data_IF_244210822181
#
_entry.id   IF_244210822181
#
_cell.length_a   1.000
_cell.length_b   1.000
_cell.length_c   1.000
_cell.angle_alpha   90.00
_cell.angle_beta   90.00
_cell.angle_gamma   90.00
#
_symmetry.space_group_name_H-M   'P 1'
#
loop_
_entity.id
_entity.type
_entity.pdbx_description
1 polymer ?
#
# COMPACT_ATOMS: atom_id res chain seq x y z
N UNK A 1 -23.64 -3.01 -4.48
CA UNK A 1 -23.14 -1.73 -4.03
C UNK A 1 -23.17 -0.53 -4.41
N UNK A 2 -24.05 0.79 -4.36
CA UNK A 2 -23.85 1.97 -5.18
C UNK A 2 -23.30 2.74 -4.03
N UNK A 3 -22.12 3.15 -3.75
CA UNK A 3 -21.70 4.79 -2.89
C UNK A 3 -22.52 5.58 -3.33
N UNK A 4 -23.12 6.30 -2.79
CA UNK A 4 -23.70 7.85 -2.95
C UNK A 4 -22.73 8.98 -3.48
N UNK A 5 -23.03 10.06 -3.90
CA UNK A 5 -22.61 11.15 -4.67
C UNK A 5 -21.03 11.66 -3.66
N UNK A 6 -21.83 11.80 -2.12
CA UNK A 6 -20.75 12.33 -1.23
C UNK A 6 -20.06 11.41 -0.98
N UNK A 7 -20.03 10.44 -0.53
CA UNK A 7 -19.21 9.28 -0.18
C UNK A 7 -18.42 8.85 -1.18
N UNK A 8 -18.23 9.12 -2.30
CA UNK A 8 -17.52 8.72 -3.75
C UNK A 8 -16.44 10.12 -3.95
N UNK A 9 -17.18 11.35 -3.02
CA UNK A 9 -16.58 12.42 -3.37
C UNK A 9 -15.02 12.39 -2.32
N UNK A 10 -15.92 11.89 -1.26
CA UNK A 10 -15.05 11.82 0.35
C UNK A 10 -13.92 10.93 -0.15
N UNK A 11 -14.47 9.46 -0.72
CA UNK A 11 -13.57 8.81 -0.78
C UNK A 11 -12.27 9.07 -2.26
N UNK A 12 -12.83 10.04 -2.89
CA UNK A 12 -12.00 10.33 -3.59
C UNK A 12 -10.53 11.15 -3.79
N UNK A 13 -10.95 12.23 -2.59
CA UNK A 13 -10.65 13.76 -2.25
C UNK A 13 -9.14 13.39 -1.92
N UNK A 14 -8.33 12.44 -1.09
CA UNK A 14 -7.04 12.35 -1.23
C UNK A 14 -6.37 12.49 -2.94
N UNK A 15 -7.23 11.61 -3.82
CA UNK A 15 -6.85 11.41 -4.83
C UNK A 15 -6.80 12.56 -5.71
N UNK A 16 -7.71 13.44 -5.61
CA UNK A 16 -7.61 14.48 -6.18
C UNK A 16 -7.04 15.71 -5.69
N UNK A 17 -7.09 15.73 -4.19
CA UNK A 17 -5.76 16.65 -3.53
C UNK A 17 -4.25 16.50 -4.27
N UNK A 18 -4.00 15.30 -4.23
CA UNK A 18 -2.65 14.61 -4.74
C UNK A 18 -2.04 14.96 -5.98
N UNK A 19 -3.47 14.76 -6.98
CA UNK A 19 -3.24 15.34 -8.27
C UNK A 19 -3.49 16.91 -8.53
N UNK A 20 -3.61 17.41 -7.59
CA UNK A 20 -4.14 18.86 -7.69
C UNK A 20 -1.83 19.33 -7.16
N UNK A 21 -1.84 18.65 -5.97
CA UNK A 21 -0.23 19.08 -5.47
C UNK A 21 0.79 18.31 -6.70
N UNK A 22 0.69 17.95 -7.74
CA UNK A 22 1.27 17.31 -8.93
C UNK A 22 1.41 18.47 -9.56
N UNK A 23 0.25 18.84 -10.12
CA UNK A 23 -0.04 19.85 -10.99
C UNK A 23 0.59 21.38 -10.52
N UNK A 24 0.80 21.60 -9.38
CA UNK A 24 1.14 22.81 -8.52
C UNK A 24 2.30 22.80 -7.99
N UNK A 25 2.86 21.70 -7.28
CA UNK A 25 4.19 21.89 -6.69
C UNK A 25 5.43 20.77 -7.57
N UNK A 26 6.28 21.55 -8.00
CA UNK A 26 7.41 20.69 -8.65
C UNK A 26 8.33 19.57 -7.65
N UNK A 27 7.91 19.66 -6.54
CA UNK A 27 8.51 18.65 -5.37
C UNK A 27 7.40 17.97 -5.65
N UNK A 28 6.43 17.90 -5.56
CA UNK A 28 5.57 16.43 -5.15
C UNK A 28 5.51 15.66 -6.67
N UNK A 29 6.05 16.54 -8.01
CA UNK A 29 5.77 15.66 -8.92
C UNK A 29 7.40 14.76 -8.80
N UNK A 30 8.50 15.41 -8.57
CA UNK A 30 9.57 15.10 -8.13
C UNK A 30 9.46 13.35 -7.49
N UNK A 31 8.78 13.84 -6.18
CA UNK A 31 8.54 12.42 -5.63
C UNK A 31 7.71 11.69 -5.97
N UNK A 32 6.36 12.02 -6.91
CA UNK A 32 5.81 10.95 -7.73
C UNK A 32 6.40 10.16 -8.66
N UNK A 33 7.15 10.79 -9.36
CA UNK A 33 8.44 10.65 -10.28
C UNK A 33 9.73 9.52 -9.75
N UNK A 34 9.23 9.21 -8.40
CA UNK A 34 11.11 8.70 -7.86
C UNK A 34 10.76 7.46 -7.50
N UNK A 35 8.84 7.14 -7.16
CA UNK A 35 8.61 5.64 -6.79
C UNK A 35 8.76 4.82 -7.63
N UNK A 36 7.88 4.93 -8.78
CA UNK A 36 8.97 3.96 -10.18
C UNK A 36 10.30 3.55 -10.20
N UNK A 37 11.06 4.12 -9.71
CA UNK A 37 13.02 4.17 -10.34
C UNK A 37 13.38 3.75 -8.95
N UNK A 38 12.56 3.30 -7.96
CA UNK A 38 13.35 2.42 -6.53
C UNK A 38 12.74 1.00 -6.59
N UNK A 39 12.36 0.73 -7.91
CA UNK A 39 12.24 -0.74 -8.03
C UNK A 39 13.40 -1.61 -8.08
N UNK A 40 14.18 -1.80 -7.18
CA UNK A 40 15.57 -2.56 -7.89
C UNK A 40 15.85 -3.93 -8.88
N UNK A 41 15.20 -4.21 -9.35
CA UNK A 41 14.81 -4.79 -10.57
C UNK A 41 15.02 -4.28 -11.59
N UNK A 42 14.79 -2.82 -12.03
CA UNK A 42 15.13 -2.25 -13.64
C UNK A 42 16.52 -1.66 -14.17
N UNK A 43 17.00 -2.75 -14.03
CA UNK A 43 18.83 -2.61 -14.54
C UNK A 43 18.43 -2.25 -15.95
N UNK A 44 17.83 -1.13 -16.51
CA UNK A 44 18.02 -0.58 -17.54
C UNK A 44 19.07 0.39 -17.27
N UNK A 45 19.99 0.14 -18.62
CA UNK A 45 21.12 1.22 -18.64
C UNK A 45 20.82 2.98 -19.25
N UNK A 46 19.55 2.79 -19.85
CA UNK A 46 19.06 3.76 -20.49
C UNK A 46 18.50 4.92 -19.38
N UNK A 47 18.72 5.47 -18.84
CA UNK A 47 18.25 6.63 -18.19
C UNK A 47 16.55 7.30 -18.96
N UNK A 48 15.74 6.42 -18.09
CA UNK A 48 14.10 7.37 -18.59
C UNK A 48 14.15 8.29 -18.35
N UNK A 49 13.05 8.92 -19.32
CA UNK A 49 12.34 10.43 -19.05
C UNK A 49 12.29 10.72 -18.10
N UNK A 50 12.17 10.08 -16.82
CA UNK A 50 11.75 10.26 -15.66
C UNK A 50 12.98 10.66 -14.55
N UNK A 51 14.25 9.77 -15.04
CA UNK A 51 15.20 9.93 -14.26
C UNK A 51 15.96 10.97 -14.48
N UNK A 52 15.97 11.30 -15.89
CA UNK A 52 16.29 12.76 -16.60
C UNK A 52 15.43 14.08 -15.57
N UNK A 53 14.12 14.42 -15.78
CA UNK A 53 13.74 15.40 -15.21
C UNK A 53 13.68 14.88 -13.66
N UNK A 54 14.03 14.05 -12.92
CA UNK A 54 13.86 13.80 -11.37
C UNK A 54 15.62 14.17 -11.29
N UNK A 55 16.69 13.80 -12.02
CA UNK A 55 17.47 14.31 -11.68
C UNK A 55 17.81 16.21 -11.52
N UNK A 56 17.30 16.30 -12.72
CA UNK A 56 16.81 18.06 -13.34
C UNK A 56 16.47 18.21 -12.27
N UNK A 57 15.37 18.12 -12.00
CA UNK A 57 14.63 18.77 -10.45
C UNK A 57 15.48 18.98 -9.31
N UNK A 58 16.37 18.03 -9.06
CA UNK A 58 16.91 18.05 -7.94
C UNK A 58 17.74 18.92 -8.11
N UNK A 59 19.12 19.07 -9.21
CA UNK A 59 20.03 20.37 -9.32
C UNK A 59 19.67 21.90 -9.75
N UNK A 60 18.34 21.98 -10.04
CA UNK A 60 18.04 23.43 -10.58
C UNK A 60 16.28 23.96 -10.33
N UNK A 61 15.96 24.25 -9.61
CA UNK A 61 14.70 24.98 -9.02
C UNK A 61 13.96 25.40 -10.66
N UNK A 62 15.07 26.27 -11.33
CA UNK A 62 14.27 27.21 -12.62
C UNK A 62 14.47 26.06 -13.11
N UNK A 63 14.66 24.93 -13.55
CA UNK A 63 14.31 23.75 -14.42
C UNK A 63 12.45 23.70 -15.03
N UNK A 64 11.66 23.74 -13.09
CA UNK A 64 9.96 23.93 -13.60
C UNK A 64 9.91 25.28 -14.52
N UNK A 65 10.45 26.22 -15.18
CA UNK A 65 9.91 26.82 -15.58
C UNK A 65 10.17 26.64 -16.90
N UNK A 66 11.03 25.52 -17.31
CA UNK A 66 11.10 25.36 -18.62
C UNK A 66 9.97 24.62 -19.26
N UNK A 67 10.24 25.04 -20.78
CA UNK A 67 8.69 23.91 -21.54
C UNK A 67 8.91 22.76 -21.43
N UNK A 68 10.23 22.17 -21.37
CA UNK A 68 10.86 20.48 -21.08
C UNK A 68 10.08 19.91 -19.43
N UNK A 69 9.63 20.81 -19.18
CA UNK A 69 9.13 20.34 -17.52
C UNK A 69 7.30 20.36 -17.75
N UNK A 70 7.26 21.37 -18.48
CA UNK A 70 5.30 21.49 -18.53
C UNK A 70 5.05 20.76 -19.93
N UNK A 71 5.53 20.02 -20.69
CA UNK A 71 5.50 19.25 -21.53
C UNK A 71 5.24 18.10 -20.85
N UNK A 72 6.87 17.55 -20.44
CA UNK A 72 6.21 16.12 -19.31
C UNK A 72 5.67 16.20 -18.34
N UNK A 73 5.13 17.06 -16.99
CA UNK A 73 4.28 17.31 -16.21
C UNK A 73 2.83 17.27 -16.87
N UNK A 74 2.71 17.65 -18.26
CA UNK A 74 0.94 17.30 -18.74
C UNK A 74 0.94 15.92 -19.01
N UNK A 75 2.00 15.42 -19.39
CA UNK A 75 2.04 13.91 -19.67
C UNK A 75 1.83 13.22 -18.72
N UNK A 76 2.57 13.66 -17.42
CA UNK A 76 2.44 12.75 -15.99
C UNK A 76 0.76 12.70 -15.36
N UNK A 77 0.22 13.95 -15.81
CA UNK A 77 -0.85 14.14 -15.28
C UNK A 77 -2.36 13.58 -16.36
N UNK A 78 -2.11 13.48 -17.62
CA UNK A 78 -2.97 12.97 -18.21
C UNK A 78 -2.37 10.85 -18.03
N UNK A 79 -1.65 10.68 -17.82
CA UNK A 79 -1.26 9.33 -17.66
C UNK A 79 -2.12 9.30 -16.26
N UNK A 80 -1.68 10.27 -15.15
CA UNK A 80 -2.61 10.39 -13.96
C UNK A 80 -4.38 10.07 -14.19
N UNK A 81 -4.89 10.37 -14.89
CA UNK A 81 -6.35 10.79 -15.24
C UNK A 81 -6.66 10.00 -15.96
N UNK A 82 -5.50 9.16 -16.62
CA UNK A 82 -6.09 7.69 -17.49
C UNK A 82 -6.27 6.74 -16.51
N UNK A 83 -5.21 6.90 -15.20
CA UNK A 83 -5.23 5.67 -14.27
C UNK A 83 -6.62 6.00 -13.41
N UNK A 84 -7.01 6.94 -13.19
CA UNK A 84 -7.88 7.17 -12.18
C UNK A 84 -9.41 7.25 -13.09
N UNK A 85 -9.30 6.95 -14.66
CA UNK A 85 -10.39 6.38 -15.50
C UNK A 85 -10.54 5.22 -15.04
N UNK A 86 -9.51 4.03 -15.06
CA UNK A 86 -9.50 2.46 -14.79
C UNK A 86 -10.06 2.60 -13.34
N UNK A 87 -10.11 3.35 -12.53
CA UNK A 87 -10.48 3.26 -10.93
C UNK A 87 -9.29 2.78 -10.07
N UNK A 88 -8.31 3.19 -10.85
CA UNK A 88 -6.49 3.12 -9.93
C UNK A 88 -6.48 4.27 -8.43
N UNK A 89 -7.01 4.84 -7.75
CA UNK A 89 -7.19 5.48 -6.58
C UNK A 89 -6.46 5.49 -5.53
N UNK A 90 -5.78 6.77 -4.53
CA UNK A 90 -5.12 6.55 -3.58
C UNK A 90 -5.61 6.21 -2.50
N UNK A 91 -5.50 5.19 -1.44
CA UNK A 91 -5.92 4.57 -0.44
C UNK A 91 -4.80 4.75 0.61
N UNK A 92 -5.09 4.91 2.08
CA UNK A 92 -3.84 4.26 2.56
C UNK A 92 -3.42 3.08 3.22
N UNK A 93 -3.00 2.44 2.27
CA UNK A 93 -2.79 0.79 2.42
C UNK A 93 -1.07 0.38 2.37
N UNK A 94 -0.81 -0.80 2.03
CA UNK A 94 0.36 -1.79 2.57
C UNK A 94 0.66 -2.93 1.59
N UNK A 95 1.67 -3.25 1.08
CA UNK A 95 1.71 -4.16 0.73
C UNK A 95 2.31 -4.91 1.93
N UNK A 96 1.98 -6.11 2.50
CA UNK A 96 2.51 -6.96 3.80
C UNK A 96 2.59 -9.05 3.11
N UNK A 97 3.73 -9.15 3.77
CA UNK A 97 3.40 -10.47 4.00
C UNK A 97 2.53 -11.56 4.38
N UNK A 98 1.83 -11.87 3.90
CA UNK A 98 0.52 -13.12 4.59
C UNK A 98 1.32 -14.25 5.57
N UNK A 99 1.75 -13.93 7.00
CA UNK A 99 2.22 -15.22 7.70
C UNK A 99 1.02 -16.11 8.78
N UNK A 100 1.43 -16.76 8.94
CA UNK A 100 0.15 -18.15 9.80
C UNK A 100 1.25 -17.47 11.11
N UNK A 101 0.06 -18.00 12.10
CA UNK A 101 0.13 -17.44 13.75
C UNK A 101 1.69 -18.28 14.13
N UNK A 102 3.00 -17.05 14.17
CA UNK A 102 4.08 -18.36 14.32
C UNK A 102 4.07 -18.56 15.87
N UNK A 103 2.85 -18.18 16.86
CA UNK A 103 3.22 -18.76 18.30
C UNK A 103 2.44 -19.96 17.99
N UNK A 104 1.23 -20.26 17.19
CA UNK A 104 0.82 -21.80 16.82
C UNK A 104 2.18 -22.61 16.63
N UNK A 105 2.57 -21.93 15.72
CA UNK A 105 3.37 -22.68 15.14
C UNK A 105 4.40 -23.27 16.01
N UNK A 106 5.07 -22.35 16.28
CA UNK A 106 5.85 -23.03 17.65
C UNK A 106 5.10 -23.85 18.61
N UNK A 107 4.22 -24.07 19.55
CA UNK A 107 3.48 -24.51 20.37
C UNK A 107 3.43 -26.27 19.58
N UNK A 108 3.09 -26.09 18.06
CA UNK A 108 2.75 -26.94 17.30
C UNK A 108 4.20 -27.73 16.95
N UNK A 109 5.38 -27.17 17.24
CA UNK A 109 6.96 -28.16 17.00
C UNK A 109 6.79 -28.13 17.68
N UNK A 110 6.48 -28.08 19.15
CA UNK A 110 7.19 -28.56 20.60
C UNK A 110 5.93 -29.31 21.06
N UNK A 111 4.94 -29.96 20.25
CA UNK A 111 3.45 -30.54 20.77
C UNK A 111 2.74 -30.06 21.92
N UNK A 112 2.63 -28.65 22.29
CA UNK A 112 1.93 -27.92 23.12
C UNK A 112 0.82 -27.24 22.58
N UNK A 113 0.50 -27.13 21.20
CA UNK A 113 -0.53 -26.42 20.50
C UNK A 113 -2.03 -27.53 20.69
N UNK A 114 -3.23 -26.55 21.63
CA UNK A 114 -3.97 -27.18 22.48
C UNK A 114 -5.68 -26.49 21.27
N UNK A 115 -4.90 -26.26 19.84
CA UNK A 115 -6.30 -26.01 19.07
C UNK A 115 -6.80 -24.44 19.36
N UNK A 116 -6.14 -24.42 20.32
CA UNK A 116 -6.85 -22.44 19.78
C UNK A 116 -5.90 -21.88 19.73
N UNK A 117 -6.53 -20.58 18.99
CA UNK A 117 -5.60 -19.55 18.48
C UNK A 117 -5.14 -18.43 19.24
N UNK A 118 -4.03 -17.97 19.51
CA UNK A 118 -3.97 -16.61 20.37
C UNK A 118 -4.82 -15.34 19.38
N UNK A 119 -4.62 -15.46 18.33
CA UNK A 119 -5.49 -14.44 17.41
C UNK A 119 -6.91 -15.11 17.00
N UNK A 120 -7.93 -14.10 17.61
CA UNK A 120 -9.59 -14.52 17.06
C UNK A 120 -9.34 -14.95 15.91
N UNK A 121 -10.45 -15.59 15.74
CA UNK A 121 -11.04 -15.43 14.13
C UNK A 121 -11.87 -13.95 13.77
N UNK A 122 -11.36 -13.46 12.59
CA UNK A 122 -11.60 -12.32 11.91
C UNK A 122 -10.82 -11.67 12.08
N UNK A 123 -9.95 -11.64 13.61
CA UNK A 123 -8.05 -10.91 13.70
C UNK A 123 -6.80 -10.97 13.02
N UNK A 124 -6.36 -10.26 12.94
CA UNK A 124 -4.96 -10.04 12.22
C UNK A 124 -4.28 -9.04 13.19
N UNK A 125 -2.65 -9.55 13.42
CA UNK A 125 -1.96 -9.00 14.01
C UNK A 125 -0.81 -7.75 12.84
N UNK A 126 -0.65 -7.07 13.04
CA UNK A 126 0.37 -5.75 11.85
C UNK A 126 0.89 -5.12 12.92
N UNK A 127 1.76 -4.55 12.73
CA UNK A 127 2.91 -3.44 13.37
C UNK A 127 2.20 -1.67 12.82
N UNK A 128 1.96 -2.23 11.37
CA UNK A 128 1.99 -1.05 10.40
C UNK A 128 0.47 0.13 10.63
N UNK A 129 -0.68 -0.50 10.79
CA UNK A 129 -1.85 -0.26 11.49
C UNK A 129 -1.93 -0.04 12.67
N UNK A 130 -2.96 1.02 13.78
CA UNK A 130 -3.56 1.06 14.75
C UNK A 130 -4.25 -0.19 15.00
N UNK A 131 -4.19 -0.29 16.08
CA UNK A 131 -4.87 -1.62 16.94
C UNK A 131 -6.44 -1.13 17.80
N UNK A 132 -7.34 -2.15 17.03
CA UNK A 132 -8.52 -1.84 16.93
C UNK A 132 -9.12 -1.34 15.83
N UNK A 133 -8.33 -1.01 14.17
CA UNK A 133 -8.97 -0.90 13.42
C UNK A 133 -9.54 -1.80 12.23
N UNK A 134 -10.72 -1.69 11.79
CA UNK A 134 -10.95 -2.68 11.04
C UNK A 134 -10.09 -2.45 9.66
N UNK A 135 -9.38 -3.38 8.57
CA UNK A 135 -8.66 -2.93 7.77
C UNK A 135 -9.90 -3.92 6.72
N UNK A 136 -8.79 -3.71 5.18
CA UNK A 136 -9.57 -4.75 3.96
C UNK A 136 -8.03 -5.03 3.47
N UNK A 137 -8.47 -6.72 3.64
CA UNK A 137 -7.20 -7.51 2.81
C UNK A 137 -7.51 -8.41 1.64
N UNK A 138 -6.67 -8.02 0.53
CA UNK A 138 -6.76 -8.28 -0.65
C UNK A 138 -5.74 -9.32 -0.75
N UNK A 139 -5.63 -10.41 -1.54
CA UNK A 139 -4.99 -11.07 -2.11
C UNK A 139 -5.20 -11.32 -3.94
N UNK A 140 -4.37 -11.44 -4.55
CA UNK A 140 -4.37 -11.24 -6.21
C UNK A 140 -3.48 -13.06 -5.68
N UNK A 141 -4.39 -13.42 -7.25
CA UNK A 141 -5.06 -12.94 -7.95
C UNK A 141 -6.71 -13.37 -7.36
N UNK A 142 -7.51 -11.96 -7.67
CA UNK A 142 -8.97 -11.96 -7.57
C UNK A 142 -9.87 -13.08 -8.21
N UNK A 143 -10.31 -14.18 -7.43
CA UNK A 143 -10.17 -15.65 -8.41
C UNK A 143 -12.19 -15.83 -8.01
N UNK A 144 -12.19 -15.16 -6.26
CA UNK A 144 -13.52 -15.60 -5.81
C UNK A 144 -13.68 -14.42 -4.62
N UNK A 145 -14.77 -14.11 -4.31
CA UNK A 145 -14.79 -12.82 -3.06
C UNK A 145 -14.21 -13.40 -2.00
N UNK A 146 -13.42 -14.69 -1.28
CA UNK A 146 -12.81 -15.10 -0.68
C UNK A 146 -11.32 -14.47 -0.50
N UNK A 147 -11.04 -14.09 -2.06
CA UNK A 147 -10.04 -13.14 -1.91
C UNK A 147 -9.75 -11.94 -0.95
N UNK A 148 -10.77 -11.26 -0.49
CA UNK A 148 -11.08 -9.96 0.19
C UNK A 148 -11.73 -10.38 1.49
N UNK A 149 -11.19 -9.67 2.37
CA UNK A 149 -11.98 -9.90 3.77
C UNK A 149 -11.48 -8.60 4.17
N UNK A 150 -12.20 -8.62 5.71
CA UNK A 150 -12.31 -7.54 6.32
C UNK A 150 -12.29 -7.57 7.86
N UNK A 151 -10.80 -7.88 8.30
CA UNK A 151 -10.07 -8.10 9.45
C UNK A 151 -10.20 -7.00 10.35
N UNK A 152 -9.82 -7.56 11.46
CA UNK A 152 -9.60 -6.32 12.59
C UNK A 152 -8.03 -6.39 12.91
N UNK A 153 -7.07 -5.35 12.70
CA UNK A 153 -6.50 -5.21 13.71
C UNK A 153 -6.05 -5.05 14.88
N UNK A 154 -5.62 -6.73 16.07
CA UNK A 154 -5.58 -6.49 17.13
C UNK A 154 -3.79 -6.59 17.68
N UNK A 155 -4.00 -6.17 18.71
CA UNK A 155 -2.66 -6.58 19.74
C UNK A 155 -2.24 -7.61 19.98
N UNK A 156 -0.96 -8.77 19.92
CA UNK A 156 -1.19 -10.03 20.34
C UNK A 156 0.33 -9.71 21.18
N UNK A 157 0.22 -10.02 22.07
CA UNK A 157 1.21 -9.57 23.05
C UNK A 157 2.00 -11.09 23.29
N UNK A 158 1.81 -12.11 23.01
CA UNK A 158 2.62 -13.38 22.68
C UNK A 158 3.58 -13.42 21.00
N UNK A 159 2.39 -12.44 20.00
CA UNK A 159 3.46 -12.65 18.84
C UNK A 159 4.53 -11.64 19.13
N UNK A 160 4.44 -10.51 19.73
CA UNK A 160 5.48 -9.35 19.71
C UNK A 160 6.53 -9.69 21.17
N UNK A 161 5.90 -10.36 21.77
CA UNK A 161 7.09 -10.98 22.88
C UNK A 161 8.35 -12.09 22.20
N UNK A 162 7.83 -12.80 21.37
CA UNK A 162 9.06 -13.96 20.99
C UNK A 162 9.54 -13.84 19.30
N UNK A 163 8.60 -12.79 18.65
CA UNK A 163 8.77 -12.64 17.35
C UNK A 163 8.58 -11.03 16.88
N UNK A 164 10.17 -10.31 16.69
CA UNK A 164 10.33 -9.04 16.13
C UNK A 164 9.57 -8.83 14.88
N UNK A 165 8.17 -8.82 14.46
CA UNK A 165 8.07 -8.50 13.49
C UNK A 165 8.31 -7.16 12.74
N UNK A 166 8.27 -7.17 11.21
CA UNK A 166 8.20 -5.46 10.68
C UNK A 166 7.13 -5.41 10.42
N UNK A 167 7.01 -4.22 9.94
CA UNK A 167 5.87 -3.48 9.23
C UNK A 167 5.05 -3.61 7.75
N UNK A 168 5.87 -4.57 7.42
CA UNK A 168 6.04 -6.23 5.91
C UNK A 168 4.83 -6.90 6.47
N UNK A 169 4.97 -7.15 7.81
CA UNK A 169 4.34 -8.72 7.69
C UNK A 169 3.28 -8.46 8.69
N UNK A 170 2.22 -9.15 8.02
CA UNK A 170 0.38 -9.43 8.65
C UNK A 170 0.67 -10.59 9.01
N UNK A 171 0.12 -11.16 10.96
CA UNK A 171 0.32 -12.77 10.93
C UNK A 171 -1.86 -12.95 10.83
N UNK A 172 -2.10 -13.95 10.65
CA UNK A 172 -3.16 -14.50 10.95
C UNK A 172 -3.46 -15.71 11.61
N UNK A 173 -4.96 -15.51 12.03
CA UNK A 173 -5.23 -16.85 12.21
C UNK A 173 -5.02 -18.10 11.59
N UNK A 174 -4.44 -18.79 12.24
CA UNK A 174 -3.88 -20.18 11.42
C UNK A 174 -5.54 -21.49 11.90
N UNK A 175 -6.22 -21.06 12.32
CA UNK A 175 -7.68 -22.16 12.20
C UNK A 175 -8.86 -21.02 12.29
N UNK A 176 -9.75 -21.87 11.57
CA UNK A 176 -10.55 -21.35 11.49
C UNK A 176 -10.86 -20.69 10.34
N UNK A 177 -12.19 -20.32 10.13
CA UNK A 177 -12.85 -19.42 8.77
C UNK A 177 -12.01 -18.16 8.91
N UNK A 178 -11.00 -17.34 8.33
CA UNK A 178 -10.93 -16.35 8.53
C UNK A 178 -11.27 -15.37 6.85
N UNK A 179 -12.14 -16.16 6.20
CA UNK A 179 -12.53 -15.46 4.66
C UNK A 179 -14.40 -15.91 5.07
#
# INVERSE_FOLDING_TARGET
LQMDKAETAAFLKETFDYMTAIRTDPAVLRYHIKYPIEDEFDISPAESKNDVVYKLLGLNDRFAQTKLYHDFKIDILKSFTKNLRLGHVLVEGNYETLFGNPVEMLQASIGKFDGVSVLGVGNIHTKRFGYGQRLVGSRSPHISMSNVWVPTNVECSEIDRYFNLTNEIVCINSIGENV
#
